data_IF_416994820449
#
_entry.id   IF_416994820449
#
_cell.length_a   1.000
_cell.length_b   1.000
_cell.length_c   1.000
_cell.angle_alpha   90.00
_cell.angle_beta   90.00
_cell.angle_gamma   90.00
#
_symmetry.space_group_name_H-M   'P 1'
#
loop_
_entity.id
_entity.type
_entity.pdbx_description
1 polymer ?
#
# COMPACT_ATOMS: atom_id res chain seq x y z
N UNK A 1 -12.15 -18.94 -25.39
CA UNK A 1 -11.10 -19.29 -25.95
C UNK A 1 -9.84 -18.81 -26.00
N UNK A 2 -9.81 -17.52 -26.30
CA UNK A 2 -7.99 -16.36 -26.32
C UNK A 2 -8.03 -16.31 -24.52
N UNK A 3 -8.43 -15.68 -24.26
CA UNK A 3 -8.64 -15.34 -22.61
C UNK A 3 -8.38 -16.70 -21.71
N UNK A 4 -8.79 -17.94 -22.10
CA UNK A 4 -8.89 -18.43 -21.47
C UNK A 4 -7.37 -18.86 -21.76
N UNK A 5 -6.79 -19.47 -22.58
CA UNK A 5 -5.32 -19.71 -23.13
C UNK A 5 -4.67 -18.58 -22.05
N UNK A 6 -4.67 -17.43 -22.23
CA UNK A 6 -3.55 -16.21 -21.77
C UNK A 6 -3.65 -16.58 -20.37
N UNK A 7 -5.14 -16.85 -19.71
CA UNK A 7 -5.40 -17.09 -18.44
C UNK A 7 -4.29 -18.34 -17.80
N UNK A 8 -4.57 -19.39 -18.60
CA UNK A 8 -3.89 -20.71 -18.44
C UNK A 8 -2.14 -20.53 -18.61
N UNK A 9 -2.12 -19.89 -19.40
CA UNK A 9 -0.58 -19.34 -19.68
C UNK A 9 -0.31 -18.87 -18.30
N UNK A 10 -0.65 -17.85 -17.89
CA UNK A 10 -0.39 -17.24 -16.93
C UNK A 10 -0.31 -17.76 -15.66
N UNK A 11 -1.27 -18.59 -15.19
CA UNK A 11 -1.26 -20.18 -14.05
C UNK A 11 0.44 -20.94 -14.08
N UNK A 12 0.44 -21.33 -15.46
CA UNK A 12 1.35 -22.16 -15.31
C UNK A 12 3.16 -21.37 -15.36
N UNK A 13 2.98 -19.87 -15.57
CA UNK A 13 3.98 -19.43 -15.48
C UNK A 13 4.36 -18.99 -14.14
N UNK A 14 3.52 -18.30 -13.34
CA UNK A 14 3.61 -18.55 -11.69
C UNK A 14 3.64 -19.74 -11.66
N UNK A 15 3.03 -21.11 -11.70
CA UNK A 15 3.15 -22.21 -10.44
C UNK A 15 5.25 -22.32 -11.21
N UNK A 16 5.62 -21.80 -12.47
CA UNK A 16 6.71 -22.82 -12.77
C UNK A 16 7.92 -21.84 -11.94
N UNK A 17 7.97 -20.80 -11.36
CA UNK A 17 8.20 -20.08 -11.11
C UNK A 17 8.16 -20.02 -9.72
N UNK A 18 7.33 -20.59 -8.75
CA UNK A 18 6.82 -20.57 -7.62
C UNK A 18 6.80 -19.50 -6.75
N UNK A 19 5.83 -18.56 -7.93
CA UNK A 19 5.08 -17.43 -7.00
C UNK A 19 3.65 -17.42 -6.79
N UNK A 20 3.75 -17.31 -5.68
CA UNK A 20 2.63 -17.53 -4.72
C UNK A 20 1.35 -16.17 -4.30
N UNK A 21 0.61 -15.50 -5.53
CA UNK A 21 -0.18 -14.73 -5.13
C UNK A 21 -1.58 -15.08 -4.68
N UNK A 22 -2.28 -13.95 -3.89
CA UNK A 22 -3.58 -14.51 -2.66
C UNK A 22 -4.68 -13.68 -4.27
N UNK A 23 -6.13 -13.74 -3.81
CA UNK A 23 -6.75 -13.50 -4.59
C UNK A 23 -6.87 -12.17 -5.08
N UNK A 24 -6.30 -11.35 -4.61
CA UNK A 24 -6.26 -9.89 -4.43
C UNK A 24 -5.20 -8.95 -5.50
N UNK A 25 -3.89 -10.22 -5.36
CA UNK A 25 -2.61 -10.12 -6.55
C UNK A 25 -3.35 -10.55 -7.54
N UNK A 26 -4.26 -11.65 -7.50
CA UNK A 26 -4.13 -12.13 -8.86
C UNK A 26 -5.17 -11.54 -9.96
N UNK A 27 -6.49 -10.97 -9.14
CA UNK A 27 -6.78 -10.16 -9.47
C UNK A 27 -5.99 -9.17 -10.40
N UNK A 28 -5.25 -8.26 -9.33
CA UNK A 28 -4.92 -7.02 -10.17
C UNK A 28 -3.85 -7.72 -11.59
N UNK A 29 -3.17 -8.55 -11.27
CA UNK A 29 -2.73 -9.02 -12.35
C UNK A 29 -3.20 -9.25 -13.53
N UNK A 30 -4.61 -10.29 -13.30
CA UNK A 30 -5.28 -10.33 -14.58
C UNK A 30 -5.80 -9.52 -15.12
N UNK A 31 -6.38 -8.21 -14.12
CA UNK A 31 -6.48 -6.58 -14.69
C UNK A 31 -5.55 -5.89 -15.84
N UNK A 32 -3.99 -6.09 -15.03
CA UNK A 32 -2.93 -5.91 -15.86
C UNK A 32 -2.76 -6.50 -17.79
N UNK A 33 -2.97 -7.73 -17.24
CA UNK A 33 -2.97 -8.50 -18.66
C UNK A 33 -4.48 -8.06 -19.23
N UNK A 34 -5.11 -8.32 -18.89
CA UNK A 34 -6.43 -7.95 -19.71
C UNK A 34 -6.26 -6.48 -20.62
N UNK A 35 -5.56 -5.51 -19.82
CA UNK A 35 -5.62 -4.34 -20.38
C UNK A 35 -4.56 -3.84 -20.92
N UNK A 36 -2.80 -4.43 -20.86
CA UNK A 36 -2.07 -4.12 -21.19
C UNK A 36 -1.62 -5.54 -22.16
N UNK A 37 -1.68 -6.57 -22.14
CA UNK A 37 -1.70 -7.29 -23.03
C UNK A 37 -1.01 -8.61 -22.42
N UNK A 38 -0.03 -9.57 -23.00
CA UNK A 38 0.62 -10.75 -22.52
C UNK A 38 1.65 -10.40 -21.58
N UNK A 39 1.85 -11.22 -20.36
CA UNK A 39 2.54 -10.75 -19.54
C UNK A 39 4.04 -12.13 -19.90
N UNK A 40 4.89 -11.43 -19.52
CA UNK A 40 6.17 -12.22 -19.43
C UNK A 40 7.28 -12.17 -18.34
N UNK A 41 7.69 -12.81 -18.33
CA UNK A 41 8.81 -13.26 -16.53
C UNK A 41 10.48 -12.36 -17.25
N UNK A 42 10.93 -11.29 -16.58
CA UNK A 42 12.36 -11.29 -16.79
C UNK A 42 12.76 -11.87 -16.35
N UNK A 43 13.96 -12.99 -16.53
CA UNK A 43 14.74 -13.43 -16.06
C UNK A 43 16.44 -12.92 -16.32
N UNK A 44 17.37 -12.93 -15.42
CA UNK A 44 18.95 -12.51 -15.91
C UNK A 44 19.12 -11.83 -16.28
N UNK A 45 18.63 -10.51 -16.52
CA UNK A 45 19.37 -9.78 -17.32
C UNK A 45 18.82 -9.77 -19.03
N UNK A 46 18.03 -10.58 -19.17
CA UNK A 46 16.94 -10.50 -20.54
C UNK A 46 15.90 -9.65 -20.86
N UNK A 47 16.34 -8.78 -22.06
CA UNK A 47 15.33 -7.89 -22.84
C UNK A 47 14.23 -8.25 -22.68
N UNK A 48 13.27 -7.85 -22.03
CA UNK A 48 11.62 -8.61 -22.18
C UNK A 48 11.28 -8.35 -23.53
N UNK A 49 10.45 -9.31 -24.39
CA UNK A 49 9.70 -9.38 -25.25
C UNK A 49 9.22 -8.11 -25.90
N UNK A 50 9.52 -7.29 -27.07
CA UNK A 50 8.75 -6.01 -27.65
C UNK A 50 7.20 -6.13 -27.50
N UNK A 51 6.50 -7.04 -27.30
CA UNK A 51 5.17 -7.62 -27.66
C UNK A 51 4.26 -7.70 -26.25
N UNK A 52 5.45 -7.40 -25.50
CA UNK A 52 4.51 -7.85 -23.78
C UNK A 52 4.27 -6.49 -23.20
N UNK A 53 3.20 -6.44 -22.31
CA UNK A 53 2.32 -5.52 -21.98
C UNK A 53 3.27 -5.58 -20.49
N UNK A 54 3.26 -6.91 -20.08
CA UNK A 54 3.44 -7.10 -18.49
C UNK A 54 4.62 -7.51 -18.30
N UNK A 55 5.33 -7.03 -17.43
CA UNK A 55 6.58 -7.73 -17.22
C UNK A 55 6.98 -7.95 -15.86
N UNK A 56 6.92 -9.29 -15.09
CA UNK A 56 7.00 -9.70 -14.02
C UNK A 56 8.44 -9.96 -13.27
N UNK A 57 9.02 -9.16 -12.63
CA UNK A 57 10.24 -9.45 -12.44
C UNK A 57 10.45 -9.90 -11.15
N UNK A 58 11.39 -10.89 -10.79
CA UNK A 58 10.80 -12.52 -9.68
C UNK A 58 12.24 -12.25 -9.37
N UNK A 59 13.35 -11.76 -9.66
CA UNK A 59 14.73 -11.55 -9.49
C UNK A 59 14.81 -10.45 -9.71
N UNK A 60 16.06 -9.90 -8.25
CA UNK A 60 16.41 -8.27 -8.01
C UNK A 60 17.68 -8.10 -9.14
N UNK A 61 17.21 -7.13 -10.10
CA UNK A 61 18.49 -6.64 -11.12
C UNK A 61 19.78 -6.04 -10.52
N UNK A 62 20.95 -6.66 -11.17
CA UNK A 62 22.36 -5.43 -10.78
C UNK A 62 21.75 -4.05 -11.47
N UNK A 63 22.54 -3.16 -10.69
CA UNK A 63 22.49 -2.16 -11.70
C UNK A 63 22.45 -1.85 -12.86
N UNK A 64 23.58 -2.33 -13.12
CA UNK A 64 23.63 -2.40 -14.67
C UNK A 64 22.60 -3.36 -15.83
N UNK A 65 21.86 -4.34 -15.19
CA UNK A 65 20.68 -4.86 -15.61
C UNK A 65 19.34 -4.02 -15.32
N UNK A 66 19.47 -3.12 -13.98
CA UNK A 66 18.10 -2.42 -14.16
C UNK A 66 18.44 -1.42 -14.83
N UNK A 67 19.36 -0.70 -15.27
CA UNK A 67 19.48 0.17 -16.46
C UNK A 67 18.97 -0.30 -17.69
N UNK A 68 19.37 -1.47 -17.79
CA UNK A 68 19.19 -2.35 -19.48
C UNK A 68 17.59 -2.41 -19.54
N UNK A 69 17.12 -3.37 -18.73
CA UNK A 69 15.80 -3.23 -18.69
C UNK A 69 14.92 -1.75 -18.29
N UNK A 70 14.84 -1.06 -17.26
CA UNK A 70 14.50 0.15 -17.93
C UNK A 70 14.08 0.66 -19.23
N UNK A 71 15.57 0.85 -19.75
CA UNK A 71 15.64 1.28 -21.40
C UNK A 71 14.58 0.63 -21.88
N UNK A 72 14.77 -0.16 -21.71
CA UNK A 72 14.01 -1.45 -22.77
C UNK A 72 12.55 -1.59 -22.88
N UNK A 73 11.50 -0.95 -21.50
CA UNK A 73 10.66 -1.01 -21.20
C UNK A 73 9.82 0.04 -22.15
N UNK A 74 8.52 -0.34 -22.45
CA UNK A 74 7.79 0.37 -23.53
C UNK A 74 6.75 1.59 -22.04
N UNK A 75 6.58 2.97 -22.62
CA UNK A 75 5.67 3.67 -22.29
C UNK A 75 4.01 2.97 -21.53
N UNK A 76 3.90 2.03 -22.36
CA UNK A 76 2.50 1.79 -22.13
C UNK A 76 2.73 0.64 -21.46
N UNK A 77 3.67 0.09 -20.77
CA UNK A 77 4.04 -1.42 -20.29
C UNK A 77 4.10 -1.16 -18.80
N UNK A 78 3.26 -2.34 -18.12
CA UNK A 78 3.87 -2.37 -16.74
C UNK A 78 4.72 -3.01 -15.85
N UNK A 79 4.99 -3.20 -15.03
CA UNK A 79 6.35 -3.92 -14.75
C UNK A 79 5.36 -4.02 -12.85
N UNK A 80 5.29 -5.88 -12.68
CA UNK A 80 5.29 -6.78 -11.51
C UNK A 80 5.92 -6.99 -10.89
N UNK A 81 6.47 -6.89 -9.78
CA UNK A 81 7.33 -7.16 -9.01
C UNK A 81 6.87 -8.35 -7.45
N UNK A 82 6.66 -9.45 -7.60
CA UNK A 82 5.34 -9.89 -6.62
C UNK A 82 6.08 -10.21 -5.10
N UNK A 83 7.35 -10.13 -5.25
CA UNK A 83 8.60 -10.06 -4.16
C UNK A 83 8.68 -8.52 -3.85
N UNK A 84 7.82 -7.53 -3.45
CA UNK A 84 8.02 -6.06 -3.61
C UNK A 84 8.49 -5.63 -2.38
N UNK A 85 8.11 -6.40 -1.10
CA UNK A 85 8.87 -6.17 -0.17
C UNK A 85 10.25 -6.25 0.49
N UNK A 86 10.96 -6.99 -0.49
CA UNK A 86 12.27 -7.17 -0.28
C UNK A 86 13.04 -5.97 -0.92
N UNK A 87 13.85 -5.12 -0.47
CA UNK A 87 15.35 -4.12 -0.06
C UNK A 87 15.82 -4.57 -1.71
N UNK A 88 16.10 -5.59 -2.18
CA UNK A 88 17.15 -5.59 -3.33
C UNK A 88 16.13 -5.35 -4.75
N UNK A 89 15.30 -5.06 -4.55
CA UNK A 89 14.00 -4.44 -5.72
C UNK A 89 14.29 -2.82 -5.89
N UNK A 90 14.68 -2.48 -4.33
CA UNK A 90 14.47 -0.56 -4.83
C UNK A 90 15.43 0.24 -5.44
N UNK A 91 16.35 -0.16 -6.31
CA UNK A 91 17.33 0.47 -6.78
C UNK A 91 16.49 0.46 -8.43
N UNK A 92 15.94 -0.67 -8.70
CA UNK A 92 15.08 -0.81 -9.76
C UNK A 92 13.44 -0.23 -9.94
N UNK A 93 12.79 -0.17 -8.56
CA UNK A 93 11.51 0.45 -8.36
C UNK A 93 11.91 1.90 -8.49
N UNK A 94 13.21 2.59 -7.98
CA UNK A 94 13.10 3.93 -7.89
C UNK A 94 13.54 4.52 -9.08
N UNK A 95 13.39 3.95 -10.20
CA UNK A 95 13.59 3.88 -11.74
C UNK A 95 12.22 4.13 -12.39
N UNK A 96 11.33 3.62 -11.56
CA UNK A 96 9.91 3.82 -12.32
C UNK A 96 8.81 4.54 -11.66
N UNK A 97 8.06 4.99 -11.86
CA UNK A 97 6.74 5.47 -11.69
C UNK A 97 6.07 4.30 -10.77
N UNK A 98 6.14 4.42 -9.47
CA UNK A 98 5.08 3.74 -8.57
C UNK A 98 3.51 3.73 -8.88
N UNK A 99 3.17 2.60 -8.93
CA UNK A 99 1.43 2.28 -9.40
C UNK A 99 0.89 2.44 -8.76
N UNK A 100 1.58 0.96 -7.86
CA UNK A 100 0.50 0.65 -6.35
C UNK A 100 1.24 -0.39 -6.02
N UNK A 101 0.59 -0.83 -4.99
CA UNK A 101 1.42 -2.13 -3.89
C UNK A 101 -0.22 -3.15 -3.10
N UNK A 102 0.05 -4.57 -3.26
CA UNK A 102 -1.22 -5.22 -2.32
C UNK A 102 -0.12 -5.45 -1.32
N UNK A 103 -1.06 -5.48 0.03
CA UNK A 103 -0.50 -6.36 0.85
C UNK A 103 -0.84 -7.67 1.07
N UNK A 104 0.29 -8.58 1.90
CA UNK A 104 0.34 -9.61 2.03
C UNK A 104 -1.27 -10.41 2.68
N UNK A 105 -1.26 -11.57 2.52
CA UNK A 105 -2.00 -12.49 3.67
C UNK A 105 -1.65 -13.89 3.56
N UNK A 106 -2.02 -14.78 4.16
CA UNK A 106 -1.85 -15.86 4.39
C UNK A 106 -1.57 -16.69 3.46
N UNK A 107 -2.43 -16.64 2.41
CA UNK A 107 -2.49 -16.76 1.24
C UNK A 107 -1.74 -16.74 0.00
N UNK A 108 -1.37 -15.32 0.10
CA UNK A 108 -0.18 -14.78 -0.59
C UNK A 108 1.05 -14.02 0.35
N UNK A 109 1.78 -14.68 1.03
CA UNK A 109 2.41 -13.78 1.64
C UNK A 109 3.82 -12.33 1.72
N UNK A 110 3.72 -12.35 0.38
CA UNK A 110 4.60 -11.31 -0.23
C UNK A 110 3.73 -9.90 -0.42
N UNK A 111 4.35 -9.07 -0.18
CA UNK A 111 3.89 -7.80 -0.98
C UNK A 111 3.93 -7.71 -2.01
N UNK A 112 2.73 -7.53 -3.39
CA UNK A 112 3.01 -7.50 -4.78
C UNK A 112 3.38 -5.81 -5.04
N UNK A 113 4.23 -5.41 -6.00
CA UNK A 113 4.40 -4.22 -6.41
C UNK A 113 3.72 -4.12 -7.35
N UNK A 114 3.70 -2.92 -8.05
CA UNK A 114 3.47 -2.86 -9.37
C UNK A 114 3.59 -1.16 -9.86
N UNK A 115 4.30 -1.05 -11.36
CA UNK A 115 4.28 0.34 -12.07
C UNK A 115 4.82 0.13 -12.91
N UNK A 116 5.56 1.21 -13.75
CA UNK A 116 6.11 1.24 -15.08
C UNK A 116 6.55 3.05 -15.47
N UNK A 117 7.02 3.40 -16.84
CA UNK A 117 7.34 4.30 -16.91
C UNK A 117 6.71 5.48 -17.18
N UNK A 118 5.14 5.24 -17.43
CA UNK A 118 4.36 6.48 -17.25
C UNK A 118 2.56 6.10 -16.96
N UNK A 119 2.29 6.55 -16.75
CA UNK A 119 0.19 6.54 -15.95
C UNK A 119 -0.27 6.46 -17.02
N UNK A 120 -0.09 7.00 -18.03
CA UNK A 120 -0.61 6.88 -19.42
C UNK A 120 -1.27 5.13 -20.00
N UNK A 121 -0.25 4.55 -19.67
CA UNK A 121 -0.63 2.72 -19.91
C UNK A 121 -1.62 2.12 -19.48
N UNK A 122 -2.13 3.07 -17.87
CA UNK A 122 -3.08 2.11 -17.07
C UNK A 122 -4.24 3.27 -17.19
N UNK A 123 -3.79 4.39 -17.58
CA UNK A 123 -5.05 5.96 -17.75
C UNK A 123 -6.64 5.37 -18.82
N UNK A 124 -7.45 5.33 -18.21
CA UNK A 124 -8.71 5.62 -19.10
C UNK A 124 -8.58 5.88 -20.42
N UNK A 125 -8.45 4.73 -21.77
CA UNK A 125 -9.23 5.81 -23.01
C UNK A 125 -10.11 6.77 -23.07
N UNK A 126 -9.67 7.68 -23.63
CA UNK A 126 -10.61 9.13 -23.33
C UNK A 126 -11.85 9.08 -23.80
N UNK A 127 -12.73 8.08 -24.41
CA UNK A 127 -14.02 7.69 -24.64
C UNK A 127 -14.98 7.09 -23.55
N UNK A 128 -13.77 6.30 -22.89
CA UNK A 128 -14.88 4.85 -22.16
C UNK A 128 -15.79 5.68 -20.42
N UNK A 129 -16.73 6.75 -21.06
CA UNK A 129 -17.49 6.82 -20.15
C UNK A 129 -18.32 6.08 -19.39
N UNK A 130 -17.41 4.48 -19.09
CA UNK A 130 -18.24 3.79 -18.22
C UNK A 130 -18.34 4.72 -16.89
N UNK A 131 -19.60 4.78 -17.03
CA UNK A 131 -20.18 5.23 -15.58
C UNK A 131 -20.50 4.38 -14.12
N UNK A 132 -18.99 3.80 -13.73
CA UNK A 132 -19.07 3.23 -12.73
C UNK A 132 -19.50 4.50 -11.21
N UNK A 133 -20.60 3.91 -11.39
CA UNK A 133 -21.50 5.17 -10.15
C UNK A 133 -20.57 5.25 -8.89
N UNK A 134 -19.89 6.55 -9.04
CA UNK A 134 -19.01 7.15 -7.64
C UNK A 134 -19.83 8.49 -7.33
N UNK A 135 -19.56 8.61 -5.99
CA UNK A 135 -19.51 9.44 -5.41
C UNK A 135 -18.85 10.24 -4.37
N UNK A 136 -19.20 11.44 -4.95
CA UNK A 136 -18.08 12.97 -4.77
C UNK A 136 -18.63 13.30 -2.86
N UNK A 137 -17.75 12.88 -2.12
CA UNK A 137 -17.98 13.21 -0.81
C UNK A 137 -17.41 14.69 -0.23
N UNK A 138 -17.44 15.29 0.33
CA UNK A 138 -16.73 16.86 1.42
C UNK A 138 -17.25 16.82 2.70
N UNK A 139 -16.26 17.72 3.74
CA UNK A 139 -17.30 18.12 4.32
C UNK A 139 -15.92 19.39 4.98
N UNK A 140 -16.50 20.72 5.73
CA UNK A 140 -15.91 21.69 6.23
C UNK A 140 -16.54 21.49 7.13
N UNK A 141 -15.73 22.68 7.95
CA UNK A 141 -16.02 23.23 9.24
C UNK A 141 -17.36 24.65 9.28
N UNK A 142 -18.61 24.45 9.57
CA UNK A 142 -19.63 25.01 9.42
C UNK A 142 -19.23 26.38 9.88
N UNK A 143 -18.64 26.88 10.50
CA UNK A 143 -18.06 27.99 10.61
C UNK A 143 -17.50 28.65 9.23
N UNK A 144 -17.34 28.13 8.42
CA UNK A 144 -16.87 28.66 7.28
C UNK A 144 -18.24 29.46 5.89
N UNK A 145 -19.00 29.42 6.34
CA UNK A 145 -19.89 29.34 5.88
C UNK A 145 -20.46 28.82 4.66
N UNK A 146 -21.92 28.91 4.35
CA UNK A 146 -22.09 27.32 3.11
C UNK A 146 -21.28 27.56 2.10
N UNK A 147 -20.99 29.12 1.47
CA UNK A 147 -20.08 29.33 0.55
C UNK A 147 -19.04 28.96 0.15
N UNK A 148 -18.50 28.14 1.41
CA UNK A 148 -16.56 27.38 1.30
C UNK A 148 -16.80 26.43 -0.09
N UNK A 149 -17.90 25.47 -0.03
CA UNK A 149 -17.83 24.70 -0.99
C UNK A 149 -18.35 24.95 -2.20
N UNK A 150 -19.01 25.96 -3.02
CA UNK A 150 -19.67 26.14 -4.13
C UNK A 150 -18.80 25.86 -5.13
N UNK A 151 -16.97 26.34 -5.14
CA UNK A 151 -16.76 25.96 -6.59
C UNK A 151 -16.64 24.18 -6.66
N UNK A 152 -16.63 23.62 -5.61
CA UNK A 152 -16.36 22.06 -6.25
C UNK A 152 -18.13 21.80 -6.63
N UNK A 153 -19.02 22.46 -5.69
CA UNK A 153 -20.90 21.71 -6.02
C UNK A 153 -20.46 22.27 -7.41
N UNK A 154 -20.43 23.19 -7.79
CA UNK A 154 -20.91 23.89 -9.30
C UNK A 154 -20.22 23.40 -10.27
N UNK A 155 -18.78 22.67 -9.75
CA UNK A 155 -18.11 21.82 -10.77
C UNK A 155 -18.80 20.23 -11.16
N UNK A 156 -19.64 19.56 -9.80
CA UNK A 156 -19.44 18.27 -9.99
C UNK A 156 -21.13 18.62 -10.10
N UNK A 157 -21.82 19.68 -10.31
CA UNK A 157 -22.84 19.62 -10.97
C UNK A 157 -22.90 19.87 -12.46
N UNK A 158 -21.76 20.83 -12.92
CA UNK A 158 -21.81 20.54 -14.29
C UNK A 158 -21.11 19.38 -15.00
N UNK A 159 -20.42 18.66 -14.38
CA UNK A 159 -19.91 17.49 -14.58
C UNK A 159 -21.07 15.68 -14.54
N UNK A 160 -22.04 16.69 -13.96
CA UNK A 160 -23.17 15.73 -13.14
C UNK A 160 -22.95 14.49 -12.55
N UNK A 161 -21.99 14.75 -11.40
CA UNK A 161 -20.95 13.60 -10.46
C UNK A 161 -22.25 13.94 -9.28
N UNK A 162 -22.93 12.60 -8.63
CA UNK A 162 -23.54 12.68 -7.72
C UNK A 162 -22.72 13.12 -6.66
N UNK A 163 -23.07 13.65 -5.61
CA UNK A 163 -22.40 14.49 -4.41
C UNK A 163 -23.23 14.49 -3.01
N UNK A 164 -22.09 14.63 -2.30
CA UNK A 164 -22.88 14.94 -0.28
C UNK A 164 -21.49 15.78 -0.02
N UNK A 165 -21.90 17.03 -0.17
CA UNK A 165 -21.07 17.71 0.73
C UNK A 165 -21.69 18.63 2.11
N UNK A 166 -20.79 18.42 3.31
CA UNK A 166 -22.18 19.13 4.01
C UNK A 166 -21.11 19.64 4.94
N UNK A 167 -21.28 20.98 5.69
CA UNK A 167 -20.98 21.41 7.05
C UNK A 167 -20.88 20.27 8.11
N UNK A 168 -19.86 20.69 8.59
CA UNK A 168 -19.74 19.58 9.79
C UNK A 168 -19.67 20.65 11.31
N UNK A 169 -19.72 20.18 12.44
CA UNK A 169 -19.26 20.79 13.60
C UNK A 169 -18.55 20.06 14.33
N UNK A 170 -17.35 21.47 14.55
CA UNK A 170 -16.27 21.39 14.90
C UNK A 170 -15.68 21.56 16.28
N UNK A 171 -15.03 20.34 17.49
CA UNK A 171 -14.41 21.01 18.33
C UNK A 171 -13.71 22.00 18.78
N UNK A 172 -12.76 22.20 17.70
CA UNK A 172 -12.88 23.75 17.95
C UNK A 172 -13.21 24.27 16.50
N UNK A 173 -13.92 25.93 16.80
CA UNK A 173 -14.25 26.37 15.99
C UNK A 173 -13.52 26.72 14.41
N UNK A 174 -13.75 26.49 13.28
CA UNK A 174 -12.80 26.56 12.22
C UNK A 174 -12.32 25.60 12.40
N UNK A 175 -11.79 24.70 12.71
CA UNK A 175 -10.34 24.01 12.47
C UNK A 175 -10.86 22.23 13.06
N UNK A 176 -11.25 21.77 11.85
CA UNK A 176 -11.37 20.09 11.62
C UNK A 176 -10.36 19.70 11.84
N UNK A 177 -10.15 18.58 13.02
CA UNK A 177 -9.25 17.06 13.03
C UNK A 177 -9.64 16.30 11.78
N UNK A 178 -8.31 15.32 12.10
CA UNK A 178 -8.04 14.44 11.37
C UNK A 178 -9.70 13.46 11.41
N UNK A 179 -9.51 13.01 13.04
CA UNK A 179 -10.58 12.12 13.80
C UNK A 179 -12.29 12.29 13.14
N UNK A 180 -12.08 13.90 13.06
CA UNK A 180 -13.74 14.54 12.48
C UNK A 180 -13.77 14.14 11.12
N UNK A 181 -12.95 14.45 10.05
CA UNK A 181 -13.13 13.98 8.54
C UNK A 181 -12.79 12.37 8.30
N UNK A 182 -12.29 11.70 9.33
CA UNK A 182 -12.22 10.55 9.03
C UNK A 182 -13.89 9.62 9.33
N UNK A 183 -14.43 10.26 10.84
CA UNK A 183 -15.74 9.68 10.85
C UNK A 183 -16.61 10.29 9.89
N UNK A 184 -16.52 11.55 9.28
CA UNK A 184 -17.81 11.94 8.19
C UNK A 184 -17.31 10.80 7.15
N UNK A 185 -16.33 10.51 6.61
CA UNK A 185 -15.88 9.54 5.62
C UNK A 185 -16.19 8.44 5.60
N UNK A 186 -16.27 7.92 6.74
CA UNK A 186 -16.82 6.53 7.25
C UNK A 186 -18.46 6.13 7.21
N UNK A 187 -19.01 7.40 8.16
CA UNK A 187 -20.60 7.98 7.92
C UNK A 187 -20.93 7.85 6.48
N UNK A 188 -20.64 8.53 5.53
CA UNK A 188 -20.58 8.61 3.95
C UNK A 188 -20.45 7.32 3.56
N UNK A 189 -19.25 6.37 3.78
CA UNK A 189 -19.18 4.98 3.24
C UNK A 189 -20.48 3.85 3.52
N UNK A 190 -20.89 4.27 4.99
CA UNK A 190 -21.89 3.09 5.65
C UNK A 190 -23.29 3.64 4.90
N UNK A 191 -23.04 4.95 4.60
CA UNK A 191 -24.51 5.47 3.67
C UNK A 191 -24.72 5.46 2.49
N UNK A 192 -23.56 4.99 1.71
CA UNK A 192 -23.78 4.93 0.13
C UNK A 192 -22.98 3.88 -0.02
N UNK A 193 -23.59 3.24 -1.39
CA UNK A 193 -23.48 2.28 -2.16
C UNK A 193 -22.48 2.09 -2.57
N UNK A 194 -22.23 3.30 -3.48
CA UNK A 194 -21.35 3.53 -4.22
C UNK A 194 -19.88 3.75 -4.10
N UNK A 195 -18.85 3.70 -4.54
CA UNK A 195 -17.49 4.01 -4.05
C UNK A 195 -17.43 5.68 -4.20
N UNK A 196 -16.55 5.90 -2.96
CA UNK A 196 -16.47 7.45 -2.33
C UNK A 196 -15.22 7.99 -3.31
N UNK A 197 -15.48 9.62 -3.66
CA UNK A 197 -14.18 10.13 -3.59
C UNK A 197 -14.48 11.31 -2.40
N UNK A 198 -13.36 11.60 -1.76
CA UNK A 198 -13.52 12.35 -0.66
C UNK A 198 -12.41 13.27 -1.81
N UNK A 199 -12.88 14.59 -1.66
CA UNK A 199 -12.22 16.03 -2.18
C UNK A 199 -12.45 16.92 -1.13
N UNK A 200 -11.15 17.70 -0.66
CA UNK A 200 -11.33 18.26 0.29
C UNK A 200 -12.63 20.07 -0.23
N UNK A 201 -12.97 20.58 0.45
CA UNK A 201 -14.15 21.56 0.19
C UNK A 201 -13.94 22.40 -0.45
N UNK A 202 -12.64 23.17 -0.67
CA UNK A 202 -12.17 24.38 -0.78
C UNK A 202 -11.32 24.12 -2.25
N UNK A 203 -11.21 23.02 -2.81
CA UNK A 203 -10.92 21.86 -4.79
C UNK A 203 -11.93 22.63 -5.66
N UNK A 204 -11.18 22.38 -6.58
CA UNK A 204 -11.86 22.82 -7.79
C UNK A 204 -11.22 21.69 -8.79
N UNK A 205 -12.03 21.77 -10.06
CA UNK A 205 -12.28 20.64 -10.98
C UNK A 205 -11.93 20.86 -12.10
N UNK A 206 -10.85 21.03 -12.86
CA UNK A 206 -10.75 21.27 -14.50
C UNK A 206 -11.21 19.77 -15.12
N UNK A 207 -11.64 18.60 -15.10
CA UNK A 207 -11.99 17.76 -15.80
C UNK A 207 -12.84 16.64 -15.16
N UNK A 208 -13.42 15.52 -14.53
CA UNK A 208 -14.48 14.87 -14.30
C UNK A 208 -13.18 14.37 -13.76
N UNK A 209 -13.21 13.78 -12.18
CA UNK A 209 -12.47 12.98 -11.55
C UNK A 209 -12.60 11.48 -11.75
N UNK A 210 -13.12 10.77 -12.90
CA UNK A 210 -13.31 9.42 -12.85
C UNK A 210 -12.35 8.52 -13.15
N UNK A 211 -11.37 9.03 -12.66
CA UNK A 211 -9.93 7.93 -13.20
C UNK A 211 -9.85 7.32 -11.80
N UNK A 212 -10.07 7.71 -10.71
CA UNK A 212 -9.92 5.97 -9.67
C UNK A 212 -10.75 5.49 -9.78
N UNK A 213 -11.95 5.40 -10.51
CA UNK A 213 -13.20 4.44 -10.63
C UNK A 213 -12.98 3.32 -11.87
N UNK A 214 -12.76 4.07 -12.70
CA UNK A 214 -11.59 2.97 -13.79
C UNK A 214 -10.61 1.90 -13.14
N UNK A 215 -9.63 2.25 -11.69
CA UNK A 215 -9.02 1.37 -11.70
C UNK A 215 -9.44 0.38 -10.54
N UNK A 216 -10.02 -0.47 -10.38
CA UNK A 216 -10.62 -1.79 -9.50
C UNK A 216 -9.81 -1.71 -8.18
N UNK A 217 -9.46 -0.06 -8.06
CA UNK A 217 -8.69 -0.66 -6.25
C UNK A 217 -9.68 -0.86 -5.19
N UNK A 218 -9.34 -1.19 -4.34
CA UNK A 218 -9.49 -0.88 -2.66
C UNK A 218 -9.73 0.37 -2.41
N UNK A 219 -8.41 1.35 -2.22
CA UNK A 219 -8.04 2.93 -1.88
C UNK A 219 -7.15 3.37 -3.44
N UNK A 220 -7.23 4.35 -2.94
CA UNK A 220 -6.45 5.61 -4.26
C UNK A 220 -6.03 6.48 -3.14
N UNK A 221 -4.94 7.18 -3.38
CA UNK A 221 -4.49 8.43 -2.86
C UNK A 221 -3.42 9.06 -3.83
N UNK A 222 -2.73 10.24 -3.65
CA UNK A 222 -1.92 11.15 -4.03
C UNK A 222 -0.92 10.64 -3.24
N UNK A 223 0.68 10.73 -3.61
CA UNK A 223 1.79 10.49 -2.47
C UNK A 223 2.39 11.41 -3.35
N UNK A 224 3.02 12.54 -1.74
CA UNK A 224 4.05 13.96 -1.98
C UNK A 224 5.32 13.67 -1.72
N UNK A 225 6.29 14.48 -2.01
CA UNK A 225 7.43 14.22 -1.45
C UNK A 225 8.29 12.04 -2.04
N UNK A 226 7.25 11.57 -2.38
CA UNK A 226 7.28 10.24 -2.87
C UNK A 226 7.41 9.23 -1.67
N UNK A 227 6.80 10.09 -0.51
CA UNK A 227 6.37 8.68 0.73
C UNK A 227 4.85 9.68 1.73
N UNK A 228 4.66 10.62 1.29
CA UNK A 228 3.48 11.27 2.12
C UNK A 228 2.22 11.68 1.66
N UNK A 229 1.14 10.60 2.21
CA UNK A 229 -0.20 10.20 1.94
C UNK A 229 -1.02 11.48 2.07
N UNK A 230 -1.46 12.28 0.75
CA UNK A 230 -2.30 13.00 0.71
C UNK A 230 -4.00 12.94 1.37
N UNK A 231 -4.25 13.49 2.69
CA UNK A 231 -5.75 13.20 2.88
C UNK A 231 -6.31 14.08 2.21
N UNK A 232 -6.07 14.90 1.66
CA UNK A 232 -7.21 16.04 0.65
C UNK A 232 -7.98 15.14 -0.42
N UNK A 233 -7.34 14.14 -1.25
CA UNK A 233 -7.96 13.36 -2.42
C UNK A 233 -8.06 11.94 -2.01
N UNK A 234 -8.97 11.32 -1.61
CA UNK A 234 -8.73 9.72 -1.40
C UNK A 234 -9.99 8.76 -1.97
N UNK A 235 -9.80 8.22 -2.85
CA UNK A 235 -10.73 7.23 -3.65
C UNK A 235 -10.89 5.75 -2.14
N UNK A 236 -12.08 5.47 -2.14
CA UNK A 236 -12.65 4.51 -1.43
C UNK A 236 -13.61 3.50 -2.01
N UNK A 237 -12.68 2.54 -2.45
CA UNK A 237 -13.94 1.25 -3.02
C UNK A 237 -14.85 0.86 -1.92
N UNK A 238 -15.83 0.07 -2.03
CA UNK A 238 -16.62 -0.89 -1.90
C UNK A 238 -15.86 -2.46 -1.16
N UNK A 239 -15.19 -2.71 -0.94
CA UNK A 239 -14.38 -3.67 0.06
C UNK A 239 -13.99 -2.96 1.58
N UNK A 240 -13.69 -4.68 1.94
CA UNK A 240 -13.67 -4.89 3.78
C UNK A 240 -12.68 -4.32 3.60
N UNK A 241 -11.48 -4.41 2.98
CA UNK A 241 -9.89 -4.21 3.14
C UNK A 241 -10.09 -2.21 3.01
N UNK A 242 -10.99 -1.26 2.45
CA UNK A 242 -10.84 -0.62 2.10
C UNK A 242 -11.73 0.34 3.41
N UNK A 243 -13.17 -0.57 3.97
CA UNK A 243 -13.45 0.32 5.53
C UNK A 243 -12.51 -0.76 7.09
N UNK A 244 -12.07 -1.55 6.33
CA UNK A 244 -11.05 -1.60 7.89
C UNK A 244 -9.98 -0.33 8.16
N UNK A 245 -9.71 0.07 6.67
CA UNK A 245 -8.59 1.22 6.33
C UNK A 245 -8.92 2.51 7.15
N UNK A 246 -10.23 3.01 6.25
CA UNK A 246 -11.26 3.92 7.24
C UNK A 246 -11.32 3.76 8.81
N UNK A 247 -11.42 2.65 9.40
CA UNK A 247 -11.68 1.96 10.84
C UNK A 247 -10.55 2.35 11.51
N UNK A 248 -9.20 2.00 10.95
CA UNK A 248 -7.86 2.02 11.47
C UNK A 248 -7.63 3.41 11.56
N UNK A 249 -7.84 4.42 10.57
CA UNK A 249 -7.60 5.49 10.66
C UNK A 249 -8.30 6.46 11.78
N UNK A 250 -9.65 6.64 11.50
CA UNK A 250 -10.05 7.39 12.26
C UNK A 250 -9.81 6.87 13.69
N UNK A 251 -9.67 5.54 13.95
CA UNK A 251 -8.71 5.14 15.69
C UNK A 251 -7.88 5.75 15.75
N UNK A 252 -6.67 5.77 14.67
CA UNK A 252 -5.30 6.37 15.28
C UNK A 252 -5.60 7.49 15.30
N UNK A 253 -6.29 8.94 14.17
CA UNK A 253 -6.75 9.38 14.78
C UNK A 253 -7.10 10.36 15.84
N UNK A 254 -7.76 9.37 16.33
CA UNK A 254 -8.58 9.53 17.82
C UNK A 254 -7.60 9.75 18.84
N UNK A 255 -7.07 8.72 18.80
CA UNK A 255 -6.07 8.34 19.77
C UNK A 255 -4.66 8.98 19.76
N UNK A 256 -4.32 9.94 18.40
CA UNK A 256 -3.25 11.00 18.73
C UNK A 256 -3.96 12.28 18.12
N UNK A 257 -4.29 12.89 18.47
CA UNK A 257 -5.00 14.06 17.76
C UNK A 257 -4.49 15.28 17.76
N UNK A 258 -2.67 15.14 18.41
CA UNK A 258 -2.09 16.38 18.04
C UNK A 258 -0.94 16.00 16.96
N UNK A 259 -1.27 14.72 16.21
CA UNK A 259 -0.21 14.59 15.61
C UNK A 259 -0.43 14.68 13.92
N UNK A 260 0.35 14.76 12.91
CA UNK A 260 -0.06 15.13 11.46
C UNK A 260 -0.79 14.31 10.78
N UNK A 261 -1.80 14.80 9.96
CA UNK A 261 -2.75 13.51 9.75
C UNK A 261 -2.50 13.24 8.45
N UNK A 262 -1.62 13.39 7.61
CA UNK A 262 -0.81 12.26 6.14
C UNK A 262 0.18 11.27 7.26
N UNK A 263 0.46 12.17 7.77
CA UNK A 263 1.39 10.30 9.05
C UNK A 263 0.23 9.56 9.73
N UNK A 264 -0.70 10.16 10.29
CA UNK A 264 -1.74 8.74 10.98
C UNK A 264 -2.53 8.07 9.90
N UNK A 265 -2.98 8.95 8.96
CA UNK A 265 -3.55 7.78 7.67
C UNK A 265 -2.10 6.64 6.74
N UNK A 266 -0.72 7.61 6.78
CA UNK A 266 -0.12 6.39 6.38
C UNK A 266 -0.11 5.14 7.32
N UNK A 267 0.32 5.71 8.72
CA UNK A 267 0.11 4.59 9.94
C UNK A 267 -1.03 3.64 9.78
N UNK A 268 -2.34 4.22 9.55
CA UNK A 268 -3.88 3.08 9.22
C UNK A 268 -3.42 2.35 8.28
N UNK A 269 -2.75 3.02 7.13
CA UNK A 269 -2.68 2.20 5.73
C UNK A 269 -1.60 1.10 5.88
N UNK A 270 -0.57 1.78 6.16
CA UNK A 270 0.55 0.35 7.07
C UNK A 270 0.19 -0.91 7.97
N UNK A 271 -0.49 -0.38 8.59
CA UNK A 271 -1.37 -1.49 9.82
C UNK A 271 -2.29 -2.04 8.63
N UNK A 272 -2.83 -1.70 8.38
CA UNK A 272 -4.30 -2.30 7.22
C UNK A 272 -3.50 -3.40 6.04
N UNK A 273 -2.54 -2.73 5.75
CA UNK A 273 -2.06 -3.46 4.32
C UNK A 273 -0.89 -5.00 5.53
N UNK A 274 -0.49 -4.50 6.09
CA UNK A 274 -0.14 -5.33 7.17
C UNK A 274 -0.79 -6.77 7.15
N UNK A 275 -1.98 -6.47 7.57
CA UNK A 275 -3.41 -7.75 8.27
C UNK A 275 -3.91 -8.27 7.06
N UNK A 276 -4.27 -7.65 5.92
CA UNK A 276 -5.39 -8.23 4.76
C UNK A 276 -4.07 -7.66 3.79
N UNK A 277 -4.68 -8.13 2.55
CA UNK A 277 -4.67 -7.59 1.19
C UNK A 277 -5.53 -6.55 0.74
N UNK A 278 -4.61 -5.52 1.09
CA UNK A 278 -5.41 -4.11 0.78
C UNK A 278 -4.32 -3.53 -0.76
N UNK A 279 -5.34 -3.52 -2.02
CA UNK A 279 -5.38 -3.20 -3.16
C UNK A 279 -5.31 -1.52 -3.31
N UNK A 280 -3.77 -1.00 -3.29
CA UNK A 280 -3.94 0.31 -3.01
C UNK A 280 -3.02 0.79 -4.58
N UNK A 281 -3.52 2.25 -4.88
CA UNK A 281 -2.92 2.82 -6.08
C UNK A 281 -2.41 4.59 -5.80
N UNK A 282 -1.12 4.60 -5.87
CA UNK A 282 -0.87 6.10 -6.36
C UNK A 282 -1.37 7.09 -7.39
N UNK A 283 -2.44 7.65 -6.86
CA UNK A 283 -2.59 8.83 -8.31
C UNK A 283 -1.86 9.40 -8.93
N UNK A 284 -1.73 10.04 -10.35
CA UNK A 284 -0.73 10.41 -10.94
C UNK A 284 0.07 12.12 -9.91
N UNK A 285 0.97 12.49 -10.13
CA UNK A 285 0.67 14.08 -10.37
C UNK A 285 -0.09 15.06 -11.10
N UNK A 286 -0.58 14.57 -12.19
CA UNK A 286 -1.73 14.98 -13.29
C UNK A 286 -2.95 14.74 -12.73
N UNK A 287 -3.18 14.23 -11.28
CA UNK A 287 -4.46 13.86 -10.72
C UNK A 287 -4.45 14.68 -9.69
N UNK A 288 -3.71 15.02 -8.98
CA UNK A 288 -4.14 16.20 -7.89
C UNK A 288 -2.72 17.28 -7.77
N UNK A 289 -2.96 18.55 -7.81
CA UNK A 289 -1.92 19.62 -7.78
C UNK A 289 -2.61 20.61 -6.99
N UNK A 290 -1.65 21.77 -6.34
CA UNK A 290 -1.56 23.30 -5.65
C UNK A 290 -2.01 23.64 -6.66
N UNK A 291 -2.82 24.96 -6.77
CA UNK A 291 -3.08 26.24 -8.00
C UNK A 291 -2.19 26.81 -8.19
N UNK A 292 -1.14 27.17 -7.44
CA UNK A 292 0.74 27.70 -7.29
C UNK A 292 1.36 26.98 -7.87
N UNK A 293 1.64 26.08 -7.59
CA UNK A 293 2.90 25.32 -8.17
C UNK A 293 3.21 25.79 -9.61
N UNK A 294 4.94 26.23 -9.51
CA UNK A 294 5.16 26.12 -11.03
C UNK A 294 5.26 24.76 -11.73
N UNK A 295 5.14 23.57 -11.31
CA UNK A 295 5.21 22.12 -11.39
C UNK A 295 3.71 21.74 -11.83
N UNK A 296 2.77 22.34 -11.80
CA UNK A 296 1.42 22.03 -11.78
C UNK A 296 1.26 21.54 -13.48
N UNK A 297 0.99 19.97 -13.25
CA UNK A 297 0.67 19.39 -14.84
C UNK A 297 -0.47 20.73 -15.45
N UNK A 298 -0.39 20.96 -16.60
CA UNK A 298 -1.47 21.61 -17.43
C UNK A 298 -2.90 20.91 -17.41
N UNK A 299 -3.12 19.81 -17.47
CA UNK A 299 -4.55 19.04 -16.92
C UNK A 299 -4.26 18.29 -15.64
N UNK A 300 -4.85 18.69 -14.75
CA UNK A 300 -4.56 18.56 -12.88
C UNK A 300 -6.29 18.73 -13.07
N UNK A 301 -6.50 17.19 -12.38
CA UNK A 301 -8.07 17.11 -12.47
C UNK A 301 -8.82 17.60 -11.13
N UNK A 302 -8.10 17.28 -9.93
CA UNK A 302 -8.14 18.35 -8.37
C UNK A 302 -7.41 19.44 -8.48
N UNK A 303 -7.87 20.61 -8.29
CA UNK A 303 -6.77 21.82 -7.91
C UNK A 303 -7.26 22.11 -6.66
N UNK A 304 -6.20 22.69 -6.37
CA UNK A 304 -6.35 22.64 -4.49
C UNK A 304 -5.92 23.81 -4.56
N UNK A 305 -6.30 24.68 -3.68
CA UNK A 305 -6.30 26.69 -3.97
C UNK A 305 -5.24 26.34 -2.66
N UNK A 306 -4.69 25.26 -2.15
CA UNK A 306 -3.57 26.11 -1.19
C UNK A 306 -2.51 25.10 -1.32
N UNK A 307 -1.00 26.37 -1.50
CA UNK A 307 0.05 25.90 -1.92
C UNK A 307 0.16 24.26 -0.91
N UNK A 308 0.90 23.64 -1.35
CA UNK A 308 1.85 22.65 -1.00
C UNK A 308 2.77 23.34 0.65
N UNK A 309 2.95 24.06 1.54
CA UNK A 309 3.22 24.58 2.54
C UNK A 309 3.59 23.42 3.42
N UNK A 310 4.09 23.54 4.51
CA UNK A 310 4.51 22.85 5.33
C UNK A 310 3.86 22.57 6.27
N UNK A 311 2.12 23.28 6.31
CA UNK A 311 0.95 22.72 7.29
C UNK A 311 0.28 21.46 6.64
N UNK A 312 0.03 21.31 5.43
CA UNK A 312 -0.79 20.36 4.80
C UNK A 312 0.59 19.27 4.46
N UNK A 313 2.08 19.66 4.34
CA UNK A 313 3.15 18.56 4.80
C UNK A 313 3.28 18.80 6.28
N UNK A 314 3.68 17.76 7.03
CA UNK A 314 4.27 17.57 8.61
C UNK A 314 4.58 19.05 8.78
N UNK A 315 4.31 19.09 9.53
CA UNK A 315 4.89 20.40 10.73
C UNK A 315 6.08 20.72 10.62
N UNK A 316 7.03 19.96 10.96
CA UNK A 316 8.66 20.22 10.74
C UNK A 316 9.18 18.96 9.75
N UNK A 317 10.28 19.80 8.86
CA UNK A 317 11.29 19.18 7.56
C UNK A 317 11.89 18.52 9.17
N UNK A 318 12.04 18.31 9.73
CA UNK A 318 12.75 17.60 11.07
C UNK A 318 12.06 16.32 10.98
N UNK A 319 11.25 16.85 11.60
CA UNK A 319 10.02 15.49 11.69
C UNK A 319 10.14 14.66 10.50
N UNK A 320 9.98 15.15 9.54
CA UNK A 320 9.88 14.82 7.92
C UNK A 320 11.41 13.60 8.02
N UNK A 321 12.64 13.86 8.17
CA UNK A 321 13.74 13.43 7.99
C UNK A 321 13.82 12.64 8.99
N UNK A 322 13.41 12.33 10.51
CA UNK A 322 13.22 11.68 11.42
C UNK A 322 12.23 10.68 11.17
N UNK A 323 11.28 10.88 10.49
CA UNK A 323 10.23 9.74 10.32
C UNK A 323 10.26 9.34 8.76
N UNK A 324 10.81 9.44 8.29
CA UNK A 324 11.71 8.82 7.05
C UNK A 324 12.14 7.54 7.06
N UNK A 325 12.36 7.41 8.17
CA UNK A 325 12.79 5.45 8.52
C UNK A 325 12.15 4.58 8.48
N UNK A 326 10.74 4.93 8.62
CA UNK A 326 9.34 3.91 8.58
C UNK A 326 8.73 3.14 7.13
N UNK A 327 8.96 2.18 6.77
CA UNK A 327 8.51 0.99 5.67
C UNK A 327 7.19 0.90 5.52
N UNK A 328 7.48 1.29 4.14
CA UNK A 328 5.92 0.66 3.54
C UNK A 328 5.96 1.86 1.95
N UNK A 329 5.19 1.63 0.90
CA UNK A 329 5.03 2.09 -0.18
C UNK A 329 6.10 2.93 -0.72
N UNK A 330 6.89 1.74 -1.77
CA UNK A 330 7.81 2.14 -1.89
C UNK A 330 9.41 3.00 -1.23
N UNK A 331 9.46 2.62 -0.07
CA UNK A 331 10.43 3.67 1.41
C UNK A 331 11.75 2.68 1.03
N UNK A 332 12.71 2.95 1.50
CA UNK A 332 14.06 3.06 2.17
C UNK A 332 14.10 3.49 3.44
N UNK A 333 13.88 2.14 4.16
CA UNK A 333 13.81 2.09 5.66
C UNK A 333 13.10 1.42 6.47
N UNK A 334 13.59 0.90 7.43
CA UNK A 334 12.65 -0.22 8.39
C UNK A 334 11.68 0.14 9.30
N UNK A 335 10.09 0.08 9.47
CA UNK A 335 9.57 -0.29 10.17
C UNK A 335 8.05 -0.14 9.94
N UNK A 336 7.45 -1.88 10.25
CA UNK A 336 6.42 -2.19 10.47
C UNK A 336 6.37 -3.75 10.13
N UNK A 337 5.32 -4.19 10.91
CA UNK A 337 5.55 -5.70 10.60
C UNK A 337 4.74 -6.02 9.51
N UNK A 338 5.81 -6.67 8.39
CA UNK A 338 5.39 -6.61 7.01
C UNK A 338 3.71 -7.43 6.71
N UNK A 339 4.00 -8.51 7.59
CA UNK A 339 2.34 -9.12 7.59
C UNK A 339 1.93 -9.68 9.25
N UNK A 340 1.24 -9.35 9.28
CA UNK A 340 0.16 -9.91 10.68
C UNK A 340 -1.23 -10.72 10.67
N UNK A 341 -0.86 -12.06 11.03
CA UNK A 341 -1.78 -12.97 10.95
C UNK A 341 -2.03 -13.35 11.93
N UNK A 342 -3.58 -13.12 11.79
CA UNK A 342 -4.51 -13.39 13.03
C UNK A 342 -4.91 -15.06 13.34
N UNK A 343 -4.60 -15.73 14.37
CA UNK A 343 -5.22 -17.25 14.22
C UNK A 343 -6.23 -17.25 14.46
N UNK A 344 -7.22 -18.53 14.72
CA UNK A 344 -8.13 -18.91 15.57
C UNK A 344 -8.28 -19.34 16.72
N UNK A 345 -6.89 -18.93 17.77
CA UNK A 345 -6.71 -19.54 18.91
C UNK A 345 -7.91 -18.35 19.99
N UNK A 346 -8.53 -18.75 20.66
CA UNK A 346 -8.98 -17.74 21.67
C UNK A 346 -8.12 -16.52 22.45
N UNK A 347 -6.45 -17.12 22.22
CA UNK A 347 -5.79 -16.05 23.36
C UNK A 347 -5.56 -14.42 22.65
N UNK A 348 -5.29 -13.75 23.27
CA UNK A 348 -4.97 -12.35 23.37
C UNK A 348 -3.24 -12.29 22.94
N UNK A 349 -2.24 -13.23 23.30
CA UNK A 349 -0.92 -13.37 22.87
C UNK A 349 -0.51 -13.50 21.50
N UNK A 350 0.91 -12.91 21.46
CA UNK A 350 1.28 -12.62 20.37
C UNK A 350 2.96 -12.89 20.19
N UNK A 351 2.90 -13.53 18.79
CA UNK A 351 4.49 -13.82 18.80
C UNK A 351 5.45 -12.26 17.53
N UNK A 352 6.17 -12.23 17.43
CA UNK A 352 7.07 -11.42 16.74
C UNK A 352 8.04 -11.92 16.25
N UNK A 353 7.95 -12.32 14.86
CA UNK A 353 9.25 -13.10 14.20
C UNK A 353 10.40 -11.81 13.43
N UNK A 354 11.44 -11.82 13.79
CA UNK A 354 11.95 -10.99 13.56
C UNK A 354 12.99 -11.41 12.47
N UNK A 355 12.94 -11.45 11.24
CA UNK A 355 13.85 -11.92 10.27
C UNK A 355 15.28 -10.96 10.24
N UNK A 356 16.45 -11.17 10.30
CA UNK A 356 17.26 -10.32 9.98
C UNK A 356 18.21 -10.63 8.72
N UNK A 357 19.16 -9.81 8.31
CA UNK A 357 20.09 -9.80 7.39
C UNK A 357 19.22 -9.56 5.80
N UNK A 358 18.16 -9.13 5.95
CA UNK A 358 17.36 -9.49 4.46
C UNK A 358 18.34 -8.48 3.72
N UNK A 359 19.05 -7.92 3.93
CA UNK A 359 19.87 -6.27 2.48
C UNK A 359 20.88 -7.97 1.83
N UNK A 360 21.33 -8.52 2.38
CA UNK A 360 22.44 -9.21 2.05
C UNK A 360 22.09 -10.76 1.88
N UNK A 361 21.12 -11.67 2.13
CA UNK A 361 20.32 -12.39 1.66
C UNK A 361 19.26 -12.41 0.30
N UNK A 362 19.58 -13.64 -0.61
CA UNK A 362 18.93 -13.99 -1.81
C UNK A 362 17.38 -13.46 -1.92
N UNK A 363 17.03 -12.71 -2.69
CA UNK A 363 15.66 -12.37 -2.72
C UNK A 363 14.65 -14.26 -2.72
N UNK A 364 15.02 -14.65 -3.02
CA UNK A 364 14.48 -16.28 -3.05
C UNK A 364 14.70 -16.99 -1.62
N UNK A 365 15.88 -16.98 -1.37
CA UNK A 365 15.55 -17.57 0.43
C UNK A 365 14.85 -16.63 1.30
N UNK A 366 15.13 -15.31 1.00
CA UNK A 366 13.93 -14.62 1.95
C UNK A 366 12.82 -15.03 1.18
N UNK A 367 11.90 -15.05 0.50
CA UNK A 367 10.56 -15.60 0.05
C UNK A 367 10.51 -17.26 0.70
N UNK A 368 10.98 -17.81 0.42
CA UNK A 368 11.36 -18.64 0.71
C UNK A 368 10.90 -19.38 2.34
N UNK A 369 11.21 -18.33 3.00
CA UNK A 369 11.55 -18.20 4.61
C UNK A 369 10.59 -17.03 5.00
N UNK A 370 9.91 -16.27 4.48
CA UNK A 370 8.54 -16.06 4.54
C UNK A 370 7.21 -16.94 4.22
N UNK A 371 7.53 -17.71 3.70
CA UNK A 371 6.65 -18.83 3.10
C UNK A 371 6.68 -19.54 4.78
N UNK A 372 7.69 -20.21 4.88
CA UNK A 372 8.13 -21.23 5.66
C UNK A 372 7.60 -20.59 6.91
N UNK A 373 7.83 -19.13 7.54
CA UNK A 373 6.72 -18.88 8.66
C UNK A 373 5.43 -18.71 9.53
N UNK A 374 5.39 -18.37 7.61
CA UNK A 374 3.74 -17.85 7.35
C UNK A 374 3.43 -19.51 7.73
N UNK A 375 3.33 -20.47 6.80
CA UNK A 375 3.13 -21.74 6.78
C UNK A 375 3.15 -22.39 7.76
N UNK A 376 4.26 -22.61 8.95
CA UNK A 376 4.12 -22.85 9.93
C UNK A 376 3.52 -22.43 10.72
N UNK A 377 2.94 -21.17 10.88
CA UNK A 377 1.78 -20.32 11.77
C UNK A 377 0.59 -20.44 11.12
N UNK A 378 0.00 -21.46 9.86
CA UNK A 378 -1.30 -21.69 9.79
C UNK A 378 -1.34 -22.93 10.06
N UNK A 379 -0.17 -23.75 9.85
CA UNK A 379 -0.23 -25.48 10.75
C UNK A 379 -0.35 -25.30 12.52
N UNK A 380 0.77 -25.05 12.93
CA UNK A 380 0.81 -24.63 14.36
C UNK A 380 0.95 -23.52 14.80
N UNK A 381 0.11 -22.46 15.48
CA UNK A 381 -0.12 -21.07 15.97
C UNK A 381 0.94 -21.45 17.41
N UNK A 382 0.89 -22.93 17.87
CA UNK A 382 1.42 -22.94 19.09
C UNK A 382 0.67 -22.47 20.19
N UNK A 383 -0.62 -21.86 20.24
CA UNK A 383 -1.87 -21.12 21.37
C UNK A 383 -1.41 -19.86 20.93
N UNK A 384 -0.78 -19.26 20.45
CA UNK A 384 -0.75 -17.60 20.00
C UNK A 384 -1.86 -17.23 19.38
N UNK A 385 -2.57 -16.12 19.66
CA UNK A 385 -3.54 -15.39 18.79
C UNK A 385 -2.97 -14.47 17.78
N UNK A 386 -1.81 -14.33 17.69
CA UNK A 386 -1.78 -13.31 16.46
C UNK A 386 0.14 -13.76 16.27
N UNK A 387 0.54 -13.97 15.08
CA UNK A 387 1.72 -13.47 14.45
C UNK A 387 2.39 -12.02 14.10
N UNK A 388 3.39 -11.48 13.53
CA UNK A 388 3.71 -10.54 13.48
C UNK A 388 5.15 -10.56 12.77
N UNK A 389 5.65 -10.70 11.27
CA UNK A 389 6.64 -10.62 10.67
C UNK A 389 7.07 -9.20 10.64
N UNK A 390 8.57 -9.22 10.67
CA UNK A 390 9.37 -7.81 10.73
C UNK A 390 10.96 -8.30 9.94
N UNK A 391 10.80 -7.71 8.34
CA UNK A 391 11.78 -7.82 7.58
C UNK A 391 12.92 -7.06 8.18
N UNK A 392 14.36 -7.39 8.61
CA UNK A 392 14.58 -6.20 9.24
C UNK A 392 16.36 -7.14 8.17
N UNK A 393 16.73 -5.69 7.26
CA UNK A 393 17.79 -6.39 6.42
C UNK A 393 19.16 -5.13 7.31
N UNK A 394 18.53 -3.85 8.53
CA UNK A 394 19.72 -3.62 8.76
C UNK A 394 19.92 -3.64 10.24
N UNK A 395 20.93 -3.72 10.85
CA UNK A 395 21.04 -4.01 12.73
C UNK A 395 20.14 -3.34 13.24
N UNK A 396 20.43 -1.99 13.29
CA UNK A 396 19.21 -0.65 13.72
C UNK A 396 17.76 -1.41 13.63
N UNK A 397 17.24 -1.75 12.55
CA UNK A 397 15.95 -2.51 12.28
C UNK A 397 15.37 -3.34 13.33
N UNK A 398 16.76 -4.34 13.18
CA UNK A 398 16.60 -5.50 14.35
C UNK A 398 16.01 -5.19 15.55
N UNK A 399 17.25 -4.03 16.10
CA UNK A 399 17.12 -3.69 17.54
C UNK A 399 15.78 -2.96 17.93
N UNK A 400 15.20 -2.52 16.94
CA UNK A 400 14.29 -1.55 17.54
C UNK A 400 13.07 -2.11 16.79
N UNK A 401 12.90 -2.96 16.02
CA UNK A 401 12.03 -4.03 16.03
C UNK A 401 11.79 -5.08 17.58
N UNK A 402 12.84 -5.52 17.72
CA UNK A 402 12.69 -5.92 19.16
C UNK A 402 12.11 -5.41 20.50
N UNK A 403 12.77 -3.61 20.47
CA UNK A 403 11.94 -2.70 21.00
C UNK A 403 10.78 -2.85 21.28
N UNK A 404 9.97 -2.67 19.59
CA UNK A 404 8.36 -2.71 19.65
C UNK A 404 7.53 -3.63 20.22
N UNK A 405 8.31 -4.72 19.65
CA UNK A 405 7.77 -6.45 20.05
C UNK A 405 7.81 -6.39 21.64
N UNK A 406 8.78 -6.23 22.46
CA UNK A 406 8.52 -6.11 24.10
C UNK A 406 8.12 -5.01 24.99
N UNK A 407 7.42 -3.67 24.08
CA UNK A 407 6.94 -2.58 24.39
C UNK A 407 4.92 -3.23 23.78
N UNK A 408 4.95 -3.99 23.25
CA UNK A 408 3.97 -5.22 22.84
C UNK A 408 3.65 -6.02 23.80
N UNK A 409 4.31 -6.61 24.67
CA UNK A 409 4.69 -7.73 25.05
C UNK A 409 4.27 -8.70 24.51
N UNK A 410 4.96 -8.92 22.88
CA UNK A 410 5.12 -10.27 22.53
C UNK A 410 6.52 -10.69 22.81
N UNK A 411 5.91 -12.44 22.37
CA UNK A 411 7.11 -13.36 22.13
C UNK A 411 7.94 -12.78 21.07
N UNK A 412 9.61 -13.30 20.85
CA UNK A 412 10.15 -12.77 20.10
C UNK A 412 11.04 -14.57 19.65
N UNK A 413 11.18 -14.17 18.68
CA UNK A 413 12.04 -15.09 17.69
C UNK A 413 12.50 -14.37 16.55
N UNK A 414 13.90 -14.65 16.98
CA UNK A 414 14.86 -14.09 15.40
C UNK A 414 15.52 -15.27 14.65
N UNK A 415 15.69 -14.94 13.46
CA UNK A 415 15.74 -15.75 12.32
C UNK A 415 16.45 -15.15 10.94
N UNK A 416 16.99 -15.79 10.52
CA UNK A 416 17.69 -15.27 9.30
C UNK A 416 17.33 -16.60 7.91
N UNK A 417 17.31 -15.67 6.79
CA UNK A 417 16.45 -16.73 5.61
C UNK A 417 16.85 -17.72 5.08
N UNK A 418 18.14 -18.23 5.27
CA UNK A 418 18.69 -19.28 5.03
C UNK A 418 18.52 -20.55 5.99
N UNK A 419 17.83 -20.55 7.26
CA UNK A 419 17.69 -21.01 8.76
C UNK A 419 16.36 -22.20 8.26
N UNK A 420 16.73 -23.52 8.30
CA UNK A 420 15.57 -24.25 8.52
C UNK A 420 14.57 -24.13 9.65
N UNK A 421 12.98 -24.03 9.47
CA UNK A 421 12.41 -23.75 10.67
C UNK A 421 11.98 -25.32 10.83
N UNK A 422 11.96 -25.46 12.12
CA UNK A 422 11.06 -26.78 12.54
C UNK A 422 9.59 -26.49 12.63
N UNK A 423 8.80 -27.57 12.08
CA UNK A 423 7.57 -27.46 11.79
C UNK A 423 6.29 -27.46 13.09
N UNK A 424 6.83 -27.27 14.53
CA UNK A 424 6.50 -27.24 15.53
C UNK A 424 7.31 -26.68 16.60
N UNK A 425 7.60 -25.24 15.67
CA UNK A 425 8.19 -23.78 15.91
C UNK A 425 7.18 -23.34 16.95
N UNK A 426 6.05 -22.77 16.88
CA UNK A 426 5.51 -21.93 17.64
C UNK A 426 4.98 -22.96 19.16
N UNK A 427 4.66 -23.89 18.95
CA UNK A 427 4.40 -25.16 20.03
C UNK A 427 5.90 -24.85 21.17
N UNK A 428 6.84 -24.53 20.89
CA UNK A 428 8.20 -25.14 21.30
C UNK A 428 8.32 -23.68 22.12
N UNK A 429 8.04 -22.57 21.26
CA UNK A 429 8.91 -21.43 21.54
C UNK A 429 7.26 -20.96 23.02
N UNK A 430 5.79 -21.33 22.63
CA UNK A 430 5.14 -21.39 23.67
C UNK A 430 5.55 -22.20 24.95
N UNK A 431 6.42 -23.31 24.99
CA UNK A 431 6.21 -24.16 26.29
C UNK A 431 7.65 -23.09 26.61
N UNK A 432 8.49 -22.18 26.25
CA UNK A 432 9.97 -21.73 26.66
C UNK A 432 9.05 -20.39 27.61
N UNK A 433 8.95 -20.40 29.19
CA UNK A 433 8.51 -20.15 30.20
C UNK A 433 8.95 -18.55 30.09
N UNK A 434 9.88 -18.29 29.58
CA UNK A 434 10.12 -16.25 29.75
C UNK A 434 9.74 -15.49 28.72
N UNK A 435 8.63 -14.74 29.31
CA UNK A 435 7.69 -13.80 28.53
C UNK A 435 8.95 -12.34 28.50
N UNK A 436 8.98 -12.23 27.08
CA UNK A 436 9.93 -11.25 27.19
C UNK A 436 11.29 -11.52 26.35
N UNK A 437 11.88 -13.01 26.20
CA UNK A 437 13.49 -13.55 26.30
C UNK A 437 13.17 -13.84 24.68
N UNK A 438 14.62 -13.68 23.69
CA UNK A 438 14.36 -13.76 22.62
C UNK A 438 15.05 -14.97 22.09
N UNK A 439 14.50 -15.95 21.85
CA UNK A 439 15.02 -17.06 21.17
C UNK A 439 15.64 -16.92 19.70
N UNK A 440 16.82 -16.98 19.63
CA UNK A 440 17.69 -16.67 18.42
C UNK A 440 18.09 -18.17 17.61
N UNK A 441 17.58 -18.59 16.62
CA UNK A 441 17.60 -19.72 15.85
C UNK A 441 19.02 -19.77 15.56
N UNK A 442 20.24 -21.21 16.07
CA UNK A 442 20.84 -21.27 15.60
C UNK A 442 20.81 -21.80 14.37
N UNK A 443 21.75 -21.57 13.46
CA UNK A 443 22.28 -22.25 11.96
C UNK A 443 23.31 -21.53 11.35
N UNK A 444 24.20 -22.51 10.58
CA UNK A 444 25.50 -22.04 9.87
C UNK A 444 25.20 -22.13 8.41
N UNK A 445 25.51 -20.76 7.41
CA UNK A 445 25.27 -21.20 6.43
C UNK A 445 26.15 -21.62 5.77
N UNK A 446 25.50 -22.80 5.34
CA UNK A 446 25.87 -23.89 4.46
C UNK A 446 27.08 -23.68 3.29
#
# INVERSE_FOLDING_TARGET
MQADVLQTDLDQLLLSNGIRLNVVQRRRLDWLVQRLGTAVLSQGGSVPVRNSGVVIVVEPPSGPAAETLYRSLRADCAVVIPFGENPAFDFFKSKLTDFGTIGPSLDGPHEMWWGGINWRAIAPEGDTRTVAPLRVVSCYPRAFGDDHANQLRDKLAEFQIASDIAPIDTVVDGCMSASEKAAFILRMWQQHREPLLFIKADATLSEPPLLPSNLDCDIAFHKWNRWEMSARTLYIGRSAAAEALLRNWHHIATAYPSVWEGYLLDQAWSLTSSQMSLDTVWLPRSYHAPTEDAGTPRHTTVVHNLPADNADLGPDAEFAVAMRGVRRASRSGGRDSMIVVTSQATATDAITVIMRDIATSDAREVAASIEAVTGAFAADCGGFGRLELSLCPWQDDIRAAKSAAKSANNRIIEIAPWQTLPADLFRAVAQTRDSGSVVVMAGQRS
#
